data_IF_420004306381
#
_entry.id   IF_420004306381
#
_cell.length_a   1.000
_cell.length_b   1.000
_cell.length_c   1.000
_cell.angle_alpha   90.00
_cell.angle_beta   90.00
_cell.angle_gamma   90.00
#
_symmetry.space_group_name_H-M   'P 1'
#
loop_
_entity.id
_entity.type
_entity.pdbx_description
1 polymer ?
#
# COMPACT_ATOMS: atom_id res chain seq x y z
N UNK A 1 1.19 -14.48 -0.03
CA UNK A 1 1.58 -13.91 -1.28
C UNK A 1 0.77 -14.19 -2.41
N UNK A 2 -0.49 -15.15 -2.38
CA UNK A 2 -1.34 -14.80 -3.49
C UNK A 2 -2.38 -13.56 -3.72
N UNK A 3 -2.68 -12.76 -2.89
CA UNK A 3 -3.10 -12.25 -3.30
C UNK A 3 -3.09 -10.60 -3.84
N UNK A 4 -1.17 -10.83 -3.85
CA UNK A 4 -0.01 -9.59 -4.07
C UNK A 4 -0.27 -9.62 -5.80
N UNK A 5 -0.01 -11.37 -5.92
CA UNK A 5 0.32 -11.32 -7.35
C UNK A 5 -1.13 -11.19 -8.22
N UNK A 6 -2.24 -11.74 -7.81
CA UNK A 6 -3.64 -11.71 -8.15
C UNK A 6 -3.62 -10.34 -8.28
N UNK A 7 -3.72 -9.31 -8.08
CA UNK A 7 -3.90 -7.59 -8.19
C UNK A 7 -2.78 -7.25 -8.85
N UNK A 8 -1.87 -7.53 -8.40
CA UNK A 8 -0.57 -7.44 -9.91
C UNK A 8 -0.70 -7.71 -11.11
N UNK A 9 -1.36 -9.17 -11.37
CA UNK A 9 -2.32 -9.96 -12.64
C UNK A 9 -3.23 -8.93 -12.96
N UNK A 10 -4.35 -8.70 -11.94
CA UNK A 10 -4.85 -7.80 -12.32
C UNK A 10 -5.28 -6.35 -12.89
N UNK A 11 -4.00 -5.85 -12.09
CA UNK A 11 -3.51 -4.57 -12.75
C UNK A 11 -2.66 -4.46 -14.31
N UNK A 12 -2.13 -5.43 -14.28
CA UNK A 12 -1.48 -5.99 -16.21
C UNK A 12 -2.11 -5.71 -17.14
N UNK A 13 -3.65 -6.54 -16.77
CA UNK A 13 -4.87 -7.02 -17.35
C UNK A 13 -5.55 -5.28 -17.65
N UNK A 14 -5.76 -4.96 -16.16
CA UNK A 14 -5.88 -3.32 -16.96
C UNK A 14 -5.72 -2.67 -17.30
N UNK A 15 -4.32 -2.36 -17.11
CA UNK A 15 -3.15 -1.92 -18.09
C UNK A 15 -3.40 -2.07 -19.68
N UNK A 16 -3.66 -3.31 -19.86
CA UNK A 16 -3.76 -3.61 -21.70
C UNK A 16 -5.55 -3.68 -21.85
N UNK A 17 -6.26 -3.51 -20.79
CA UNK A 17 -7.62 -2.93 -21.98
C UNK A 17 -7.65 -1.52 -21.60
N UNK A 18 -6.88 -0.72 -20.81
CA UNK A 18 -6.98 1.36 -21.27
C UNK A 18 -6.07 1.16 -22.54
N UNK A 19 -4.97 -0.03 -22.83
CA UNK A 19 -4.41 0.86 -23.77
C UNK A 19 -5.25 0.36 -25.15
N UNK A 20 -6.08 -1.08 -25.23
CA UNK A 20 -6.49 -1.37 -26.26
C UNK A 20 -8.22 -0.17 -26.61
N UNK A 21 -8.27 0.72 -25.16
CA UNK A 21 -9.51 1.38 -25.47
C UNK A 21 -9.01 2.37 -25.92
N UNK A 22 -7.18 2.81 -25.84
CA UNK A 22 -6.92 3.90 -26.55
C UNK A 22 -6.64 4.12 -27.97
N UNK A 23 -6.68 2.65 -28.35
CA UNK A 23 -6.84 2.37 -30.03
C UNK A 23 -8.12 3.17 -30.75
N UNK A 24 -9.09 3.55 -29.83
CA UNK A 24 -10.37 4.08 -30.32
C UNK A 24 -10.50 5.21 -29.77
N UNK A 25 -11.72 5.71 -30.28
CA UNK A 25 -11.66 7.37 -29.76
C UNK A 25 -13.01 7.74 -28.72
N UNK A 26 -13.27 6.45 -28.08
CA UNK A 26 -14.38 6.94 -27.20
C UNK A 26 -14.35 6.76 -25.56
N UNK A 27 -14.12 8.38 -25.03
CA UNK A 27 -13.95 9.37 -24.58
C UNK A 27 -14.46 8.68 -23.28
N UNK A 28 -15.47 8.25 -23.27
CA UNK A 28 -16.49 7.32 -22.25
C UNK A 28 -16.00 6.10 -21.86
N UNK A 29 -15.63 5.13 -22.42
CA UNK A 29 -15.08 3.92 -22.60
C UNK A 29 -13.54 4.14 -22.42
N UNK A 30 -12.19 5.29 -22.36
CA UNK A 30 -11.23 5.36 -22.30
C UNK A 30 -11.56 5.66 -20.62
N UNK A 31 -12.31 6.69 -20.45
CA UNK A 31 -12.57 6.75 -18.73
C UNK A 31 -12.86 5.74 -17.59
N UNK A 32 -13.77 5.36 -18.46
CA UNK A 32 -14.37 3.95 -17.63
C UNK A 32 -13.12 3.11 -17.26
N UNK A 33 -12.35 2.43 -18.24
CA UNK A 33 -10.97 1.94 -17.97
C UNK A 33 -9.78 2.27 -17.34
N UNK A 34 -9.69 3.38 -17.52
CA UNK A 34 -8.61 4.52 -16.43
C UNK A 34 -9.68 4.49 -14.64
N UNK A 35 -10.41 4.70 -14.63
CA UNK A 35 -11.12 4.92 -13.49
C UNK A 35 -10.90 3.34 -12.84
N UNK A 36 -11.36 2.23 -13.91
CA UNK A 36 -11.02 1.16 -13.15
C UNK A 36 -9.77 0.60 -12.88
N UNK A 37 -8.44 0.82 -13.72
CA UNK A 37 -7.25 0.63 -13.38
C UNK A 37 -7.09 1.31 -11.86
N UNK A 38 -7.40 2.83 -11.71
CA UNK A 38 -6.91 3.20 -10.52
C UNK A 38 -7.22 2.71 -9.40
N UNK A 39 -8.92 1.99 -9.69
CA UNK A 39 -9.07 1.38 -8.17
C UNK A 39 -8.35 0.32 -8.01
N UNK A 40 -7.75 -0.82 -9.08
CA UNK A 40 -6.95 -1.80 -8.58
C UNK A 40 -5.69 -1.23 -8.16
N UNK A 41 -5.02 -0.16 -8.66
CA UNK A 41 -3.89 0.64 -8.25
C UNK A 41 -3.77 1.05 -6.91
N UNK A 42 -4.97 1.66 -6.52
CA UNK A 42 -5.15 1.90 -4.80
C UNK A 42 -5.32 1.01 -4.24
N UNK A 43 -5.91 -0.30 -4.50
CA UNK A 43 -5.98 -1.55 -3.64
C UNK A 43 -4.25 -2.50 -3.58
N UNK A 44 -3.65 -2.17 -4.87
CA UNK A 44 -2.30 -2.59 -4.62
C UNK A 44 -1.25 -1.73 -3.81
N UNK A 45 -1.74 -0.51 -4.07
CA UNK A 45 -0.91 0.45 -2.76
C UNK A 45 -1.14 0.08 -1.36
N UNK A 46 -2.33 0.23 -1.20
CA UNK A 46 -3.00 -0.25 0.29
C UNK A 46 -2.06 -1.53 0.63
N UNK A 47 -2.22 -2.86 -0.13
CA UNK A 47 -1.75 -4.00 0.62
C UNK A 47 -0.35 -3.67 0.45
N UNK A 48 0.38 -3.06 -0.58
CA UNK A 48 1.79 -2.64 -0.51
C UNK A 48 2.19 -1.85 0.87
N UNK A 49 1.40 -1.07 1.77
CA UNK A 49 1.55 -0.29 2.53
C UNK A 49 1.24 -1.10 3.84
N UNK A 50 0.38 -1.87 3.55
CA UNK A 50 0.10 -3.19 4.84
C UNK A 50 1.64 -4.11 4.87
N UNK A 51 1.65 -4.66 3.58
CA UNK A 51 2.78 -5.08 3.88
C UNK A 51 4.41 -4.05 4.14
N UNK A 52 4.58 -3.32 3.86
CA UNK A 52 5.11 -2.37 4.69
C UNK A 52 5.30 -1.90 5.97
N UNK A 53 3.93 -1.79 6.43
CA UNK A 53 3.60 -1.54 7.67
C UNK A 53 3.95 -2.81 8.81
N UNK A 54 3.57 -3.98 8.18
CA UNK A 54 4.01 -5.91 8.83
C UNK A 54 5.42 -5.55 8.77
N UNK A 55 6.12 -5.48 7.71
CA UNK A 55 7.08 -5.70 7.74
C UNK A 55 8.37 -4.86 8.53
N UNK A 56 7.99 -3.72 8.63
CA UNK A 56 8.75 -3.02 9.59
C UNK A 56 8.45 -3.16 11.16
N UNK A 57 6.90 -3.50 11.01
CA UNK A 57 6.90 -3.78 12.67
C UNK A 57 7.44 -5.28 13.08
N UNK A 58 7.49 -6.62 12.17
CA UNK A 58 8.65 -7.50 12.36
C UNK A 58 10.39 -6.98 12.16
N UNK A 59 10.46 -5.87 11.68
CA UNK A 59 11.88 -5.55 11.86
C UNK A 59 11.88 -5.00 13.17
N UNK A 60 11.31 -4.17 13.82
CA UNK A 60 10.79 -3.77 15.44
C UNK A 60 10.93 -4.52 16.46
N UNK A 61 11.22 -6.20 15.47
CA UNK A 61 11.43 -7.25 17.37
C UNK A 61 12.78 -7.71 16.73
N UNK A 62 13.75 -7.01 17.39
CA UNK A 62 15.51 -7.08 17.13
C UNK A 62 15.59 -7.03 18.74
N UNK A 63 16.50 -7.84 19.44
CA UNK A 63 16.70 -7.82 20.93
C UNK A 63 17.35 -6.71 21.25
N UNK A 64 16.40 -5.37 21.47
CA UNK A 64 16.95 -4.27 22.34
C UNK A 64 16.49 -3.78 23.53
N UNK A 65 16.40 -4.81 24.29
CA UNK A 65 16.28 -4.63 25.71
C UNK A 65 17.38 -5.10 26.87
N UNK A 66 18.72 -4.56 25.85
CA UNK A 66 20.06 -4.36 26.29
C UNK A 66 20.99 -3.21 26.29
N UNK A 67 20.79 -3.02 28.13
CA UNK A 67 22.11 -1.75 28.02
C UNK A 67 21.60 -0.41 28.07
N UNK A 68 21.24 0.33 29.45
CA UNK A 68 21.39 1.70 29.76
C UNK A 68 23.08 2.41 29.12
N UNK A 69 23.19 3.54 28.81
CA UNK A 69 23.92 4.59 29.08
C UNK A 69 23.17 5.54 27.75
N UNK A 70 22.70 6.97 28.10
CA UNK A 70 23.13 8.03 28.63
C UNK A 70 22.77 9.17 27.54
N UNK A 71 22.08 10.33 28.02
CA UNK A 71 21.99 11.59 27.00
C UNK A 71 22.07 12.13 25.89
N UNK A 72 20.88 12.44 25.95
CA UNK A 72 20.23 13.77 25.07
C UNK A 72 18.74 13.92 24.81
N UNK A 73 18.10 15.04 24.55
CA UNK A 73 16.75 15.38 25.02
C UNK A 73 16.20 15.88 23.42
N UNK A 74 15.60 14.80 22.79
CA UNK A 74 15.18 15.28 21.19
C UNK A 74 14.16 13.83 20.59
N UNK A 75 13.09 13.60 21.61
CA UNK A 75 12.08 12.77 20.95
C UNK A 75 11.12 13.71 20.37
N UNK A 76 11.32 13.56 19.17
CA UNK A 76 10.35 14.23 18.04
C UNK A 76 10.42 13.20 16.98
N UNK A 77 10.01 12.07 17.01
CA UNK A 77 10.17 11.10 15.89
C UNK A 77 9.76 9.42 17.29
N UNK A 78 8.63 9.16 17.12
CA UNK A 78 7.41 8.48 15.91
C UNK A 78 6.17 8.98 16.27
N UNK A 79 4.98 9.31 15.89
CA UNK A 79 3.54 9.24 15.92
C UNK A 79 3.32 7.80 16.20
N UNK A 80 3.14 7.61 17.34
CA UNK A 80 2.20 6.04 17.66
C UNK A 80 0.44 6.88 17.15
N UNK A 81 0.81 6.34 15.67
CA UNK A 81 -0.86 6.36 15.29
C UNK A 81 -1.74 5.16 16.22
N UNK A 82 -2.22 5.78 17.45
CA UNK A 82 -3.47 5.37 17.79
C UNK A 82 -4.14 4.79 16.65
N UNK A 83 -4.21 3.77 16.19
CA UNK A 83 -5.43 3.50 15.66
C UNK A 83 -6.36 2.87 17.31
N UNK A 84 -7.06 3.74 17.52
CA UNK A 84 -8.19 3.32 18.03
C UNK A 84 -9.32 1.95 17.50
N UNK A 85 -9.46 1.33 17.88
CA UNK A 85 -9.79 0.13 17.65
C UNK A 85 -11.57 0.80 17.73
N UNK A 86 -12.16 1.67 17.29
CA UNK A 86 -13.89 1.45 16.71
C UNK A 86 -14.16 0.80 17.53
N UNK A 87 -14.51 0.19 18.90
CA UNK A 87 -15.77 -0.76 19.46
C UNK A 87 -16.76 -0.05 18.75
N UNK A 88 -16.93 -1.35 18.35
CA UNK A 88 -19.15 -1.01 18.36
C UNK A 88 -19.45 -2.58 19.33
#
# INVERSE_FOLDING_TARGET
DDIDEVLKSEVESKIRAVEETLKGDDAAIIKTATDSLMQSMQKLASKAYEKASAANAAAGKGPAGGEAAAEAPGQADTVDAEYEVVDD
#
